data_IF_126988467184
#
_entry.id   IF_126988467184
#
_cell.length_a   1.000
_cell.length_b   1.000
_cell.length_c   1.000
_cell.angle_alpha   90.00
_cell.angle_beta   90.00
_cell.angle_gamma   90.00
#
_symmetry.space_group_name_H-M   'P 1'
#
loop_
_entity.id
_entity.type
_entity.pdbx_description
1 polymer ?
#
# COMPACT_ATOMS: atom_id res chain seq x y z
N UNK A 1 10.07 -12.55 -18.48
CA UNK A 1 8.99 -11.98 -18.95
C UNK A 1 7.66 -12.23 -18.11
N UNK A 2 7.41 -12.07 -16.73
CA UNK A 2 6.16 -12.67 -16.01
C UNK A 2 6.04 -11.74 -14.52
N UNK A 3 5.60 -10.53 -15.16
CA UNK A 3 4.85 -9.48 -14.18
C UNK A 3 3.66 -10.01 -13.23
N UNK A 4 3.68 -10.99 -13.28
CA UNK A 4 1.70 -11.58 -12.74
C UNK A 4 1.68 -11.15 -11.28
N UNK A 5 1.76 -9.62 -10.66
CA UNK A 5 1.80 -9.48 -9.33
C UNK A 5 -0.17 -9.00 -9.40
N UNK A 6 -0.61 -9.31 -8.70
CA UNK A 6 -1.66 -9.65 -8.22
C UNK A 6 -1.83 -8.01 -6.93
N UNK A 7 -3.16 -7.21 -6.85
CA UNK A 7 -3.62 -6.16 -6.16
C UNK A 7 -3.77 -7.18 -4.63
N UNK A 8 -3.35 -7.21 -3.71
CA UNK A 8 -3.93 -7.79 -2.52
C UNK A 8 -4.68 -6.86 -1.30
N UNK A 9 -4.30 -5.86 -1.29
CA UNK A 9 -4.86 -4.71 -0.61
C UNK A 9 -4.90 -3.24 -1.05
N UNK A 10 -5.77 -2.46 -0.41
CA UNK A 10 -5.43 -1.15 -0.99
C UNK A 10 -6.08 -0.01 0.37
N UNK A 11 -5.65 0.71 0.36
CA UNK A 11 -6.55 1.80 1.85
C UNK A 11 -5.60 2.83 1.52
N UNK A 12 -6.45 3.98 2.12
CA UNK A 12 -6.21 4.93 1.92
C UNK A 12 -6.10 5.74 3.59
N UNK A 13 -6.19 4.67 4.41
CA UNK A 13 -5.75 4.82 6.08
C UNK A 13 -4.18 4.38 6.29
N UNK A 14 -3.45 4.89 6.38
CA UNK A 14 -2.19 4.95 6.54
C UNK A 14 -1.22 3.69 7.91
N UNK A 15 -2.75 4.05 8.75
CA UNK A 15 -2.75 3.14 10.21
C UNK A 15 -3.04 1.52 10.04
N UNK A 16 -3.93 1.28 8.54
CA UNK A 16 -4.43 -0.16 8.13
C UNK A 16 -3.01 -0.60 7.00
N UNK A 17 -2.93 0.52 6.32
CA UNK A 17 -1.18 0.21 5.79
C UNK A 17 -0.47 -0.82 6.05
N UNK A 18 0.39 0.14 7.26
CA UNK A 18 1.33 -0.22 7.99
C UNK A 18 0.61 -1.82 8.72
N UNK A 19 -0.48 -1.57 9.61
CA UNK A 19 -0.61 -2.80 9.72
C UNK A 19 -0.40 -4.31 8.81
N UNK A 20 -1.57 -3.70 7.58
CA UNK A 20 -1.01 -4.84 6.37
C UNK A 20 0.35 -5.08 5.92
N UNK A 21 1.08 -4.13 5.93
CA UNK A 21 2.46 -4.35 5.88
C UNK A 21 3.27 -5.49 6.96
N UNK A 22 3.04 -5.19 8.32
CA UNK A 22 3.43 -5.94 9.17
C UNK A 22 3.50 -7.14 9.00
N UNK A 23 1.52 -7.53 9.13
CA UNK A 23 1.12 -8.84 8.60
C UNK A 23 2.12 -9.82 7.43
N UNK A 24 1.98 -8.91 6.48
CA UNK A 24 3.23 -9.66 4.91
C UNK A 24 4.56 -9.80 5.71
N UNK A 25 5.96 -8.65 5.81
CA UNK A 25 6.55 -9.02 6.81
C UNK A 25 6.70 -9.96 7.98
N UNK A 26 6.10 -10.11 8.93
CA UNK A 26 5.52 -11.61 9.53
C UNK A 26 5.25 -12.72 8.98
N UNK A 27 4.78 -12.77 7.70
CA UNK A 27 4.33 -14.25 7.35
C UNK A 27 5.77 -14.48 6.09
N UNK A 28 6.57 -13.70 5.72
CA UNK A 28 7.43 -13.82 5.17
C UNK A 28 7.22 -13.70 3.05
N UNK A 29 6.19 -12.77 3.37
CA UNK A 29 5.44 -12.58 1.71
C UNK A 29 6.26 -11.47 0.89
N UNK A 30 6.69 -11.69 0.10
CA UNK A 30 7.31 -10.78 -0.67
C UNK A 30 6.17 -9.76 -1.44
N UNK A 31 6.22 -8.51 -1.04
CA UNK A 31 4.97 -7.82 -1.66
C UNK A 31 5.88 -6.43 -1.93
N UNK A 32 4.76 -5.42 -3.13
CA UNK A 32 5.23 -4.60 -3.69
C UNK A 32 4.50 -3.36 -3.07
N UNK A 33 4.83 -1.82 -2.60
CA UNK A 33 3.79 -1.08 -2.57
C UNK A 33 3.57 0.04 -3.56
N UNK A 34 2.88 0.64 -4.15
CA UNK A 34 2.53 1.46 -4.66
C UNK A 34 1.63 2.62 -4.08
N UNK A 35 2.07 3.60 -3.68
CA UNK A 35 1.65 4.78 -3.24
C UNK A 35 1.04 5.79 -4.55
N UNK A 36 0.09 6.33 -4.29
CA UNK A 36 -0.82 7.27 -5.62
C UNK A 36 -1.10 8.00 -4.35
N UNK A 37 -0.66 9.41 -4.57
CA UNK A 37 -1.01 10.84 -4.24
C UNK A 37 -1.99 11.55 -5.34
N UNK A 38 -3.86 11.63 -4.94
CA UNK A 38 -4.25 12.51 -5.80
C UNK A 38 -4.07 13.83 -5.97
N UNK A 39 -2.77 14.48 -5.03
CA UNK A 39 -2.99 16.30 -5.07
C UNK A 39 -1.12 16.03 -5.41
N UNK A 40 -1.23 17.25 -6.61
CA UNK A 40 -0.26 17.08 -7.57
C UNK A 40 1.36 16.99 -7.21
N UNK A 41 1.49 15.53 -7.03
CA UNK A 41 3.29 15.31 -6.88
C UNK A 41 3.51 14.15 -7.62
N UNK A 42 3.64 15.14 -8.65
CA UNK A 42 4.94 14.33 -9.83
C UNK A 42 6.20 14.46 -8.91
N UNK A 43 7.04 13.12 -9.00
CA UNK A 43 7.79 12.58 -7.85
C UNK A 43 9.31 13.32 -8.56
N UNK A 44 9.42 14.49 -8.88
CA UNK A 44 10.43 15.56 -9.18
C UNK A 44 10.52 16.90 -8.12
N UNK A 45 9.60 16.58 -7.31
CA UNK A 45 9.85 17.59 -6.25
C UNK A 45 10.42 17.68 -5.03
N UNK A 46 11.51 17.86 -5.60
CA UNK A 46 13.02 18.22 -4.27
C UNK A 46 13.08 19.99 -4.20
N UNK A 47 11.80 20.60 -4.87
CA UNK A 47 12.33 21.99 -4.64
C UNK A 47 10.48 22.42 -4.01
N UNK A 48 10.36 23.48 -3.22
CA UNK A 48 9.71 24.06 -2.81
C UNK A 48 8.50 23.62 -2.33
N UNK A 49 8.41 23.87 -0.72
CA UNK A 49 7.96 25.12 -0.23
C UNK A 49 6.45 25.52 -0.60
N UNK A 50 5.90 25.73 0.52
CA UNK A 50 4.62 26.38 0.66
C UNK A 50 3.35 25.77 1.11
N UNK A 51 2.26 25.83 2.13
CA UNK A 51 0.79 25.94 1.88
C UNK A 51 0.14 24.82 2.06
N UNK A 52 -0.31 24.63 3.41
CA UNK A 52 -1.78 24.84 3.65
C UNK A 52 -2.82 24.13 3.23
N UNK A 53 -2.45 23.54 2.67
CA UNK A 53 -4.27 22.69 1.80
C UNK A 53 -4.09 21.19 2.85
N UNK A 54 -4.99 21.12 3.19
CA UNK A 54 -5.78 19.79 4.21
C UNK A 54 -5.06 18.62 3.20
N UNK A 55 -4.00 18.20 3.16
CA UNK A 55 -3.15 16.80 2.53
C UNK A 55 -4.02 15.34 3.42
N UNK A 56 -4.73 15.41 4.21
CA UNK A 56 -5.34 14.27 4.83
C UNK A 56 -5.58 13.28 4.43
N UNK A 57 -6.18 13.28 3.73
CA UNK A 57 -7.00 12.71 2.79
C UNK A 57 -6.64 12.06 1.20
N UNK A 58 -5.58 12.59 0.46
CA UNK A 58 -5.46 12.32 -0.82
C UNK A 58 -4.37 10.45 -0.98
N UNK A 59 -3.66 10.17 0.35
CA UNK A 59 -3.03 9.50 -0.28
C UNK A 59 -3.28 7.98 -0.27
N UNK A 60 -3.40 6.90 -1.31
CA UNK A 60 -3.76 5.65 -1.95
C UNK A 60 -2.53 5.09 -1.58
N UNK A 61 -2.37 3.95 -0.56
CA UNK A 61 -1.60 2.63 -0.51
C UNK A 61 -2.47 1.67 -1.36
N UNK A 62 -1.38 0.95 -2.11
CA UNK A 62 -1.42 -0.20 -3.00
C UNK A 62 -0.30 -1.17 -2.73
N UNK A 63 -0.85 -2.26 -2.16
CA UNK A 63 -0.07 -3.77 -1.79
C UNK A 63 -0.20 -4.63 -2.77
N UNK A 64 0.63 -5.17 -3.83
CA UNK A 64 0.59 -6.06 -4.71
C UNK A 64 1.98 -7.31 -4.50
N UNK A 65 0.78 -8.35 -4.40
CA UNK A 65 2.02 -9.72 -4.34
C UNK A 65 1.83 -10.75 -5.90
N UNK A 66 2.70 -11.56 -6.05
CA UNK A 66 2.69 -12.45 -6.64
C UNK A 66 1.55 -13.17 -6.92
N UNK A 67 0.99 -13.62 -7.95
CA UNK A 67 -0.20 -14.07 -7.87
C UNK A 67 -0.20 -15.64 -7.05
N UNK A 68 0.56 -16.64 -7.07
CA UNK A 68 1.19 -17.32 -6.70
C UNK A 68 0.70 -16.99 -4.91
N UNK A 69 0.81 -16.07 -4.16
CA UNK A 69 0.51 -15.89 -2.77
C UNK A 69 -0.66 -15.13 -2.80
N UNK A 70 -1.45 -14.40 -3.86
CA UNK A 70 -2.22 -13.46 -3.64
C UNK A 70 -3.18 -13.78 -2.41
N UNK A 71 -4.00 -15.10 -3.01
CA UNK A 71 -5.03 -15.80 -1.94
C UNK A 71 -4.40 -15.65 -0.58
N UNK A 72 -3.04 -16.36 -0.22
CA UNK A 72 -2.78 -16.33 1.33
C UNK A 72 -2.57 -14.85 1.96
N UNK A 73 -1.93 -13.91 1.02
CA UNK A 73 -1.53 -12.62 1.62
C UNK A 73 -3.33 -11.97 1.73
N UNK A 74 -3.46 -12.00 1.19
CA UNK A 74 -5.49 -11.66 1.11
C UNK A 74 -6.08 -12.19 2.51
N UNK A 75 -6.04 -13.61 2.83
CA UNK A 75 -6.70 -14.58 3.53
C UNK A 75 -5.82 -13.63 4.83
N UNK A 76 -4.43 -13.28 5.17
CA UNK A 76 -3.94 -13.28 6.20
C UNK A 76 -4.08 -11.74 6.73
N UNK A 77 -4.42 -10.73 5.87
CA UNK A 77 -4.84 -9.45 6.14
C UNK A 77 -5.97 -9.48 6.58
N UNK A 78 -6.83 -10.06 5.68
CA UNK A 78 -8.19 -10.16 6.45
C UNK A 78 -8.65 -10.92 7.57
N UNK A 79 -7.82 -11.26 7.99
CA UNK A 79 -7.86 -12.34 9.14
C UNK A 79 -7.85 -12.01 10.40
N UNK A 80 -6.40 -10.75 10.32
CA UNK A 80 -5.53 -9.90 11.30
C UNK A 80 -6.13 -8.53 11.27
N UNK A 81 -6.52 -7.84 10.53
CA UNK A 81 -6.98 -6.81 10.34
C UNK A 81 -8.36 -6.29 10.83
N UNK A 82 -9.09 -7.82 10.86
CA UNK A 82 -10.52 -7.75 11.51
C UNK A 82 -10.81 -8.18 12.89
N UNK A 83 -9.36 -8.23 13.77
CA UNK A 83 -9.26 -9.05 15.04
C UNK A 83 -8.54 -7.55 15.73
#
# INVERSE_FOLDING_TARGET
MFWNKEEVFMTMEAGRYAKARAILEENGIPYTVKTKSSGGYSANSHRMGSFGEHFDHSITYYIYTKKEQAESARYQIRSNLNR
#
